data_IF_623961040478
#
_entry.id   IF_623961040478
#
_cell.length_a   1.000
_cell.length_b   1.000
_cell.length_c   1.000
_cell.angle_alpha   90.00
_cell.angle_beta   90.00
_cell.angle_gamma   90.00
#
_symmetry.space_group_name_H-M   'P 1'
#
loop_
_entity.id
_entity.type
_entity.pdbx_description
1 polymer ?
#
# COMPACT_ATOMS: atom_id res chain seq x y z
N UNK A 1 6.73 -2.94 14.67
CA UNK A 1 6.78 -2.24 13.45
C UNK A 1 5.33 -2.69 12.91
N UNK A 2 4.41 -1.25 12.43
CA UNK A 2 2.94 -1.78 11.80
C UNK A 2 3.37 -2.27 10.41
N UNK A 3 2.71 -2.11 9.54
CA UNK A 3 2.64 -2.98 7.99
C UNK A 3 1.14 -2.28 7.55
N UNK A 4 1.87 -1.21 6.72
CA UNK A 4 0.79 -0.23 6.37
C UNK A 4 0.51 -0.27 4.70
N UNK A 5 -0.41 -0.36 4.42
CA UNK A 5 -0.88 -0.30 2.72
C UNK A 5 -1.62 0.58 1.97
N UNK A 6 -1.13 1.30 1.53
CA UNK A 6 -1.19 2.57 0.70
C UNK A 6 -1.52 2.36 -0.73
N UNK A 7 -3.00 2.59 -1.13
CA UNK A 7 -3.38 2.29 -2.65
C UNK A 7 -4.30 3.37 -2.96
N UNK A 8 -4.76 3.88 -4.21
CA UNK A 8 -5.72 4.63 -4.86
C UNK A 8 -6.73 3.66 -5.78
N UNK A 9 -7.47 3.69 -5.63
CA UNK A 9 -8.49 2.00 -5.93
C UNK A 9 -9.43 3.56 -6.95
N UNK A 10 -10.18 2.97 -8.03
CA UNK A 10 -11.50 3.55 -8.41
C UNK A 10 -12.63 2.36 -7.68
N UNK A 11 -13.59 2.46 -8.41
CA UNK A 11 -14.97 1.89 -7.75
C UNK A 11 -15.13 0.06 -7.97
N UNK A 12 -14.26 -0.22 -8.87
CA UNK A 12 -14.07 -1.49 -9.60
C UNK A 12 -12.98 -2.31 -8.77
N UNK A 13 -12.05 -1.39 -8.19
CA UNK A 13 -10.51 -1.86 -7.43
C UNK A 13 -9.46 -1.56 -8.51
N UNK A 14 -9.81 -0.95 -9.60
CA UNK A 14 -8.36 -0.47 -10.67
C UNK A 14 -7.67 0.36 -9.92
N UNK A 15 -6.23 0.07 -10.17
CA UNK A 15 -5.01 0.42 -9.78
C UNK A 15 -4.06 0.80 -10.93
N UNK A 16 -4.11 0.45 -11.85
CA UNK A 16 -3.52 0.87 -13.41
C UNK A 16 -4.09 0.49 -14.47
N UNK A 17 -3.05 0.38 -15.46
CA UNK A 17 -3.10 0.58 -16.81
C UNK A 17 -1.79 0.47 -17.64
N UNK A 18 -1.60 -0.73 -18.08
CA UNK A 18 -0.10 -0.44 -19.54
C UNK A 18 1.50 0.21 -17.95
N UNK A 19 1.50 -0.21 -17.38
CA UNK A 19 2.38 -0.09 -16.12
C UNK A 19 2.03 1.33 -15.26
N UNK A 20 1.13 1.79 -15.81
CA UNK A 20 0.92 3.38 -15.24
C UNK A 20 -0.27 3.62 -14.53
N UNK A 21 -0.32 4.49 -13.22
CA UNK A 21 -1.25 4.57 -12.54
C UNK A 21 -2.79 4.83 -13.50
N UNK A 22 -4.15 4.11 -13.05
CA UNK A 22 -5.29 4.30 -13.34
C UNK A 22 -5.68 5.93 -13.59
N UNK A 23 -5.34 6.56 -12.04
CA UNK A 23 -5.64 8.17 -11.89
C UNK A 23 -4.57 8.65 -11.14
N UNK A 24 -4.47 9.48 -11.71
CA UNK A 24 -3.18 10.80 -11.61
C UNK A 24 -4.01 12.02 -10.81
N UNK A 25 -4.35 12.09 -9.57
CA UNK A 25 -4.86 13.10 -8.66
C UNK A 25 -3.59 13.66 -8.33
N UNK A 26 -3.51 14.86 -8.09
CA UNK A 26 -2.26 15.76 -7.31
C UNK A 26 -2.37 15.87 -6.26
N UNK A 27 -3.41 15.72 -5.58
CA UNK A 27 -3.68 15.33 -3.99
C UNK A 27 -3.55 14.56 -3.63
N UNK A 28 -3.36 13.24 -4.30
CA UNK A 28 -3.44 12.25 -3.79
C UNK A 28 -1.67 11.80 -4.09
N UNK A 29 -1.62 12.39 -4.79
CA UNK A 29 0.43 11.91 -4.73
C UNK A 29 0.75 12.91 -4.17
N UNK A 30 0.20 13.80 -3.09
CA UNK A 30 0.73 14.87 -2.22
C UNK A 30 0.94 13.90 -0.80
N UNK A 31 -0.90 13.54 -1.17
CA UNK A 31 -0.87 12.64 0.14
C UNK A 31 -0.24 11.49 0.45
N UNK A 32 -0.04 10.77 -0.60
CA UNK A 32 1.02 9.50 -0.69
C UNK A 32 2.37 10.30 -0.49
N UNK A 33 3.16 11.03 -0.24
CA UNK A 33 4.28 11.80 -0.29
C UNK A 33 4.28 12.38 1.23
N UNK A 34 2.95 12.61 1.72
CA UNK A 34 3.22 12.94 3.07
C UNK A 34 2.96 11.91 4.29
N UNK A 35 2.05 10.82 3.76
CA UNK A 35 2.04 9.48 4.52
C UNK A 35 3.34 8.54 4.45
N UNK A 36 4.63 8.97 3.29
CA UNK A 36 5.23 8.08 3.02
C UNK A 36 6.77 8.71 3.19
N UNK A 37 6.93 9.71 3.79
CA UNK A 37 7.77 10.58 4.09
C UNK A 37 8.69 10.19 5.58
N UNK A 38 9.64 9.93 5.44
CA UNK A 38 10.50 9.24 6.55
C UNK A 38 10.35 7.51 6.63
N UNK A 39 9.22 7.44 5.78
CA UNK A 39 9.24 5.73 6.05
C UNK A 39 10.16 4.74 5.25
N UNK A 40 10.18 3.42 5.18
CA UNK A 40 10.58 2.38 4.82
C UNK A 40 9.34 2.23 3.48
N UNK A 41 9.69 2.35 2.51
CA UNK A 41 8.62 1.96 0.99
C UNK A 41 8.89 0.70 0.65
N UNK A 42 7.89 -0.25 0.78
CA UNK A 42 7.63 -1.63 -0.24
C UNK A 42 7.00 -1.65 -1.73
N UNK A 43 8.17 -1.52 -2.27
CA UNK A 43 7.21 -1.67 -3.33
C UNK A 43 7.63 -3.20 -4.79
N UNK A 44 7.12 -3.14 -5.55
CA UNK A 44 7.28 -4.74 -6.79
C UNK A 44 8.29 -3.70 -7.80
N UNK A 45 9.25 -4.50 -8.48
CA UNK A 45 10.19 -3.95 -9.34
C UNK A 45 9.25 -3.48 -10.14
N UNK A 46 8.24 -3.98 -11.14
CA UNK A 46 7.55 -2.85 -12.31
C UNK A 46 6.81 -1.81 -11.48
N UNK A 47 6.57 -1.43 -10.24
CA UNK A 47 6.31 -0.57 -9.16
C UNK A 47 7.28 0.50 -9.39
N UNK A 48 8.10 0.03 -9.45
CA UNK A 48 9.51 0.76 -9.03
C UNK A 48 9.72 1.37 -10.64
N UNK A 49 10.30 0.86 -11.48
CA UNK A 49 10.30 1.38 -12.80
C UNK A 49 9.03 2.07 -13.53
N UNK A 50 8.14 1.58 -12.91
CA UNK A 50 6.93 2.79 -13.29
C UNK A 50 7.33 4.31 -12.93
N UNK A 51 7.90 4.51 -11.32
CA UNK A 51 8.14 5.31 -10.71
C UNK A 51 9.65 6.41 -11.49
N UNK A 52 10.22 5.29 -11.72
CA UNK A 52 11.15 5.33 -12.64
C UNK A 52 12.47 6.09 -11.94
N UNK A 53 12.53 6.59 -10.69
CA UNK A 53 13.41 7.64 -9.38
C UNK A 53 13.44 6.98 -8.25
N UNK A 54 14.06 6.95 -7.32
CA UNK A 54 14.43 7.03 -5.89
C UNK A 54 13.01 8.10 -5.36
N UNK A 55 12.50 7.84 -4.38
CA UNK A 55 11.66 9.03 -3.61
C UNK A 55 12.56 9.99 -2.71
N UNK A 56 12.84 10.65 -2.85
CA UNK A 56 13.79 11.62 -1.94
C UNK A 56 12.79 11.22 -0.35
N UNK A 57 13.69 11.26 0.63
CA UNK A 57 13.26 11.30 1.74
C UNK A 57 12.52 9.69 2.84
N UNK A 58 12.60 8.89 1.49
CA UNK A 58 12.33 7.73 1.84
C UNK A 58 13.24 6.33 1.49
N UNK A 59 13.05 5.30 1.90
CA UNK A 59 14.12 4.27 1.48
C UNK A 59 13.05 3.15 1.07
N UNK A 60 13.57 2.89 -0.17
CA UNK A 60 12.75 2.16 -1.27
C UNK A 60 13.38 0.80 -0.59
N UNK A 61 12.26 -0.47 -0.61
CA UNK A 61 12.49 -1.90 -0.90
C UNK A 61 11.81 -1.95 -2.07
N UNK A 62 12.41 -2.70 -2.93
CA UNK A 62 12.61 -3.44 -3.87
C UNK A 62 12.12 -4.55 -4.06
N UNK A 63 11.07 -5.34 -4.21
CA UNK A 63 11.02 -6.69 -3.74
C UNK A 63 11.21 -7.45 -5.46
N UNK A 64 11.94 -7.97 -5.34
CA UNK A 64 12.62 -8.39 -6.99
C UNK A 64 13.41 -10.17 -6.75
N UNK A 65 12.83 -11.12 -7.59
CA UNK A 65 13.92 -12.56 -8.03
C UNK A 65 14.81 -12.17 -9.08
N UNK A 66 14.92 -10.99 -9.19
CA UNK A 66 15.94 -10.70 -10.64
C UNK A 66 17.34 -10.41 -9.61
N UNK A 67 18.31 -10.81 -10.50
CA UNK A 67 19.90 -11.00 -9.49
C UNK A 67 20.73 -9.31 -9.11
N UNK A 68 19.93 -8.08 -10.17
CA UNK A 68 20.34 -7.02 -10.17
C UNK A 68 19.37 -6.13 -10.83
N UNK A 69 19.38 -4.71 -10.15
CA UNK A 69 18.25 -4.01 -10.51
C UNK A 69 19.24 -2.86 -11.42
N UNK A 70 19.02 -2.42 -12.48
CA UNK A 70 19.79 -1.23 -12.99
C UNK A 70 19.16 -0.08 -12.28
N UNK A 71 20.25 0.20 -11.38
CA UNK A 71 20.22 1.52 -10.14
C UNK A 71 21.11 2.64 -11.06
N UNK A 72 20.91 3.61 -11.40
CA UNK A 72 22.03 4.98 -11.22
C UNK A 72 22.70 4.71 -9.55
N UNK A 73 24.01 5.01 -10.06
CA UNK A 73 25.43 5.01 -8.63
C UNK A 73 24.68 6.19 -7.72
N UNK A 74 23.36 7.09 -7.53
CA UNK A 74 23.23 7.70 -6.99
C UNK A 74 21.85 7.21 -6.13
N UNK A 75 21.84 6.44 -5.54
CA UNK A 75 20.25 5.65 -5.66
C UNK A 75 20.47 5.08 -3.83
N UNK A 76 21.44 5.58 -2.74
CA UNK A 76 22.24 4.85 -1.36
C UNK A 76 20.76 4.15 -0.77
N UNK A 77 19.08 4.78 -1.36
CA UNK A 77 18.21 4.62 -0.41
C UNK A 77 17.13 3.49 -1.08
N UNK A 78 17.70 2.88 -2.28
CA UNK A 78 17.22 2.06 -3.13
C UNK A 78 17.79 0.46 -2.56
N UNK A 79 17.20 -0.30 -2.09
CA UNK A 79 17.19 -1.60 -1.25
C UNK A 79 16.91 -2.59 -1.87
N UNK A 80 17.03 -3.61 -2.92
CA UNK A 80 16.98 -4.77 -3.30
C UNK A 80 16.55 -5.97 -2.45
N UNK A 81 15.38 -6.09 -2.50
CA UNK A 81 15.18 -7.34 -1.30
C UNK A 81 14.14 -8.73 -2.26
N UNK A 82 14.58 -9.97 -1.82
CA UNK A 82 14.25 -10.99 -2.42
C UNK A 82 12.61 -11.75 -2.02
N UNK A 83 12.08 -11.18 -0.87
CA UNK A 83 10.96 -11.61 -0.21
C UNK A 83 10.21 -10.51 0.44
N UNK A 84 8.95 -10.42 0.69
CA UNK A 84 8.31 -9.59 1.61
C UNK A 84 9.15 -9.90 3.19
N UNK A 85 9.60 -11.19 3.21
CA UNK A 85 10.06 -11.18 4.84
C UNK A 85 11.49 -10.58 4.93
N UNK A 86 12.31 -10.87 4.00
CA UNK A 86 13.89 -10.24 3.66
C UNK A 86 13.47 -8.86 3.99
N UNK A 87 12.32 -8.25 3.07
CA UNK A 87 11.83 -6.29 3.24
C UNK A 87 11.36 -6.19 5.21
N UNK A 88 10.33 -7.47 5.64
CA UNK A 88 10.06 -6.82 7.03
C UNK A 88 11.19 -7.13 7.91
N UNK A 89 12.40 -7.80 7.99
CA UNK A 89 13.53 -8.24 8.69
C UNK A 89 14.20 -6.67 8.73
N UNK A 90 14.45 -6.40 7.45
CA UNK A 90 15.58 -5.45 6.57
C UNK A 90 14.51 -3.67 7.49
N UNK A 91 13.48 -3.67 7.53
CA UNK A 91 13.14 -2.52 8.01
C UNK A 91 12.87 -2.36 9.86
N UNK A 92 12.51 -3.87 10.28
CA UNK A 92 12.85 -3.84 11.81
C UNK A 92 13.77 -3.61 12.37
N UNK A 93 15.34 -4.57 11.35
CA UNK A 93 16.74 -4.17 12.09
C UNK A 93 16.96 -2.31 12.08
N UNK A 94 16.25 -1.50 11.33
CA UNK A 94 16.60 -0.17 11.13
C UNK A 94 15.48 0.59 12.19
N UNK A 95 14.75 -0.03 12.65
CA UNK A 95 13.84 0.45 14.01
C UNK A 95 12.80 1.29 13.20
N UNK A 96 12.57 1.10 12.12
CA UNK A 96 11.03 1.33 11.19
C UNK A 96 9.80 1.36 12.19
N UNK A 97 9.23 2.21 12.65
CA UNK A 97 8.30 1.88 13.40
C UNK A 97 6.80 1.79 12.22
N UNK A 98 6.95 2.26 11.00
CA UNK A 98 5.87 1.85 10.17
C UNK A 98 6.30 1.06 8.68
N UNK A 99 5.87 0.40 7.96
CA UNK A 99 6.36 -0.32 6.71
C UNK A 99 5.38 0.34 6.09
N UNK A 100 5.31 0.73 5.04
CA UNK A 100 4.46 1.42 4.19
C UNK A 100 4.18 0.95 2.63
N UNK A 101 3.64 0.07 2.19
CA UNK A 101 3.76 -0.93 1.48
C UNK A 101 2.74 -0.37 -0.11
N UNK A 102 3.40 -0.25 -1.00
CA UNK A 102 2.89 0.73 -2.01
C UNK A 102 2.74 0.27 -3.49
N UNK A 103 3.04 -1.20 -3.61
CA UNK A 103 2.04 -2.28 -4.77
C UNK A 103 3.41 -2.79 -5.24
N UNK A 104 3.07 -3.27 -6.50
CA UNK A 104 1.96 -3.83 -7.24
C UNK A 104 1.00 -4.66 -6.36
N UNK A 105 -0.04 -4.79 -7.42
CA UNK A 105 -1.14 -6.00 -6.98
C UNK A 105 -0.31 -7.44 -6.75
N UNK A 106 0.49 -7.96 -6.65
CA UNK A 106 1.07 -8.61 -6.14
C UNK A 106 1.49 -8.69 -5.55
N UNK A 107 2.72 -7.43 -4.66
CA UNK A 107 3.11 -7.52 -3.35
C UNK A 107 1.94 -7.07 -2.41
N UNK A 108 0.52 -6.11 -2.94
CA UNK A 108 -0.59 -6.20 -1.74
C UNK A 108 -1.11 -7.35 -1.59
N UNK A 109 -1.20 -8.25 -2.68
CA UNK A 109 -1.49 -9.61 -2.47
C UNK A 109 -1.01 -10.49 -1.26
N UNK A 110 0.32 -10.25 -1.49
CA UNK A 110 1.24 -11.06 -0.55
C UNK A 110 1.22 -10.24 1.16
N UNK A 111 1.26 -9.23 0.95
CA UNK A 111 1.70 -8.01 2.22
C UNK A 111 -0.01 -8.42 3.23
N UNK A 112 -1.18 -7.74 2.58
CA UNK A 112 -2.51 -7.76 3.18
C UNK A 112 -3.21 -8.61 4.40
N UNK A 113 -2.67 -9.90 4.34
CA UNK A 113 -3.06 -10.81 5.32
C UNK A 113 -2.25 -10.51 6.63
N UNK A 114 -1.10 -9.27 6.57
CA UNK A 114 -0.13 -8.98 7.43
C UNK A 114 -0.63 -7.49 7.74
N UNK A 115 -1.25 -6.90 6.92
CA UNK A 115 -1.12 -5.43 7.26
C UNK A 115 -2.25 -4.99 8.23
N UNK A 116 -2.08 -3.75 8.81
CA UNK A 116 -2.92 -3.47 10.48
C UNK A 116 -3.38 -2.35 10.10
N UNK A 117 -2.91 -1.60 8.93
CA UNK A 117 -3.70 -0.35 8.21
C UNK A 117 -3.66 0.02 7.02
N UNK A 118 -4.97 0.25 6.44
CA UNK A 118 -4.95 0.31 4.94
C UNK A 118 -5.25 1.93 4.88
N UNK A 119 -4.28 2.67 4.34
CA UNK A 119 -4.69 4.04 3.69
C UNK A 119 -5.01 4.00 2.49
N UNK A 120 -6.42 3.97 2.07
CA UNK A 120 -6.93 3.82 0.53
C UNK A 120 -7.35 5.60 0.45
N UNK A 121 -6.97 5.81 -1.07
CA UNK A 121 -7.60 6.82 -2.01
C UNK A 121 -8.71 5.77 -2.58
N UNK A 122 -9.98 6.36 -2.73
CA UNK A 122 -11.02 5.62 -2.88
C UNK A 122 -11.59 6.58 -4.29
N UNK A 123 -11.25 6.61 -5.25
CA UNK A 123 -11.71 7.30 -6.79
C UNK A 123 -13.32 6.83 -7.00
N UNK A 124 -13.88 8.00 -7.10
CA UNK A 124 -15.68 7.77 -7.37
C UNK A 124 -15.80 7.66 -8.98
N UNK A 125 -15.29 7.09 -9.80
CA UNK A 125 -15.58 7.01 -11.34
C UNK A 125 -14.95 5.99 -11.69
N UNK A 126 -14.47 5.02 -12.61
CA UNK A 126 -14.85 3.85 -13.37
C UNK A 126 -14.08 4.03 -14.71
N UNK A 127 -12.48 3.51 -14.60
CA UNK A 127 -11.46 3.42 -15.69
C UNK A 127 -11.27 1.80 -16.08
N UNK A 128 -10.80 1.42 -17.55
CA UNK A 128 -10.34 0.22 -18.03
C UNK A 128 -8.96 0.17 -16.99
N UNK A 129 -9.04 -1.32 -16.55
CA UNK A 129 -7.63 -1.34 -15.64
C UNK A 129 -7.51 -2.76 -16.01
N UNK A 130 -6.04 -2.84 -16.19
CA UNK A 130 -5.33 -4.23 -16.08
C UNK A 130 -5.00 -4.97 -14.75
N UNK A 131 -4.64 -4.03 -13.72
CA UNK A 131 -4.27 -4.36 -12.63
C UNK A 131 -5.03 -3.67 -11.46
N UNK A 132 -5.84 -5.02 -10.56
CA UNK A 132 -6.38 -4.42 -9.43
C UNK A 132 -6.27 -4.73 -8.30
N UNK A 133 -6.41 -4.26 -6.69
CA UNK A 133 -6.52 -4.45 -5.80
C UNK A 133 -6.98 -5.35 -5.30
N UNK A 134 -6.32 -6.17 -4.50
CA UNK A 134 -6.67 -7.66 -3.85
C UNK A 134 -8.16 -7.84 -3.65
N UNK A 135 -9.01 -8.13 -3.22
CA UNK A 135 -10.43 -8.63 -2.42
C UNK A 135 -9.86 -8.72 -1.21
N UNK A 136 -10.91 -7.65 -0.72
CA UNK A 136 -10.75 -7.84 1.63
C UNK A 136 -11.93 -7.64 1.72
N UNK A 137 -12.36 -8.24 3.00
CA UNK A 137 -13.55 -8.68 3.50
C UNK A 137 -13.55 -7.42 4.18
N UNK A 138 -14.91 -6.82 4.29
CA UNK A 138 -15.13 -5.36 5.18
C UNK A 138 -15.02 -4.98 5.95
N UNK A 139 -15.60 -6.71 6.99
CA UNK A 139 -15.90 -6.49 7.65
C UNK A 139 -14.70 -7.07 8.49
N UNK A 140 -13.83 -7.32 8.20
CA UNK A 140 -12.19 -7.39 9.05
C UNK A 140 -11.64 -6.10 9.06
N UNK A 141 -12.34 -5.26 8.71
CA UNK A 141 -11.53 -3.96 8.77
C UNK A 141 -12.58 -2.90 9.50
N UNK A 142 -12.25 -1.85 9.62
CA UNK A 142 -13.01 -0.79 10.86
C UNK A 142 -11.80 0.61 10.25
N UNK A 143 -13.43 1.19 9.69
CA UNK A 143 -13.65 2.24 9.33
C UNK A 143 -13.13 3.90 10.14
N UNK A 144 -11.70 4.06 10.22
CA UNK A 144 -11.48 4.87 11.42
C UNK A 144 -11.81 6.43 11.02
N UNK A 145 -11.14 6.76 9.59
CA UNK A 145 -11.56 8.13 9.32
C UNK A 145 -11.99 8.19 7.64
N UNK A 146 -12.48 9.58 7.19
CA UNK A 146 -13.12 9.60 6.00
C UNK A 146 -12.54 10.89 5.18
N UNK A 147 -11.82 11.34 4.53
CA UNK A 147 -11.79 12.97 4.29
C UNK A 147 -12.02 12.45 2.94
N UNK A 148 -13.34 13.59 2.27
CA UNK A 148 -14.13 13.61 1.54
C UNK A 148 -13.80 14.76 0.41
N UNK A 149 -13.07 14.88 -1.43
CA UNK A 149 -12.98 15.56 -2.03
C UNK A 149 -13.73 15.77 -3.09
N UNK A 150 -14.60 16.91 -3.14
CA UNK A 150 -15.19 17.04 -4.27
C UNK A 150 -14.47 16.90 -5.62
N UNK A 151 -15.47 16.61 -6.54
CA UNK A 151 -15.30 16.66 -8.47
C UNK A 151 -14.69 17.52 -8.72
N UNK A 152 -13.36 17.81 -9.91
CA UNK A 152 -12.88 18.35 -10.17
C UNK A 152 -12.67 18.37 -11.47
N UNK A 153 -12.34 19.90 -12.53
CA UNK A 153 -12.45 19.47 -14.18
C UNK A 153 -12.06 18.19 -14.49
N UNK A 154 -10.80 17.59 -14.16
CA UNK A 154 -10.20 16.73 -14.90
C UNK A 154 -10.31 15.38 -13.84
N UNK A 155 -11.28 14.86 -12.72
CA UNK A 155 -11.02 13.93 -11.55
C UNK A 155 -12.30 14.02 -11.16
N UNK A 156 -12.85 13.01 -11.17
CA UNK A 156 -13.96 12.12 -10.37
C UNK A 156 -13.49 13.03 -8.85
N UNK A 157 -14.62 13.22 -7.98
CA UNK A 157 -14.55 12.82 -6.32
C UNK A 157 -14.05 11.58 -5.92
N UNK A 158 -13.34 11.82 -4.80
CA UNK A 158 -12.41 10.85 -4.34
C UNK A 158 -12.37 11.01 -2.45
N UNK A 159 -12.22 9.89 -1.83
CA UNK A 159 -11.76 10.33 -0.32
C UNK A 159 -10.70 9.30 0.28
N UNK A 160 -10.42 9.93 1.41
CA UNK A 160 -8.91 9.52 2.01
C UNK A 160 -9.57 8.83 2.97
N UNK A 161 -9.33 7.61 3.26
CA UNK A 161 -9.59 6.74 4.42
C UNK A 161 -8.33 6.17 4.93
N UNK A 162 -9.07 5.90 6.37
CA UNK A 162 -8.28 4.87 6.88
C UNK A 162 -8.89 3.97 7.47
N UNK A 163 -8.21 2.76 7.23
CA UNK A 163 -9.20 1.84 7.95
C UNK A 163 -8.27 0.56 9.14
N UNK A 164 -8.43 0.47 9.97
CA UNK A 164 -7.78 -0.32 10.62
C UNK A 164 -8.25 -1.97 10.25
N UNK A 165 -7.19 -2.99 10.84
CA UNK A 165 -7.72 -3.93 11.10
C UNK A 165 -8.20 -4.27 12.47
N UNK A 166 -9.76 -4.96 12.33
CA UNK A 166 -10.13 -5.75 13.86
C UNK A 166 -9.32 -6.89 14.28
N UNK A 167 -9.02 -6.57 15.65
CA UNK A 167 -8.54 -7.73 16.28
C UNK A 167 -9.05 -8.91 16.24
N UNK A 168 -8.92 -10.12 16.26
CA UNK A 168 -9.61 -11.36 16.26
C UNK A 168 -10.18 -11.73 17.49
N UNK A 169 -11.55 -11.20 18.07
CA UNK A 169 -12.09 -11.39 18.81
C UNK A 169 -12.53 -13.13 18.80
N UNK A 170 -11.37 -13.59 19.28
CA UNK A 170 -11.80 -14.82 19.98
C UNK A 170 -12.13 -15.48 20.96
N UNK A 171 -13.97 -15.55 20.14
CA UNK A 171 -14.89 -15.97 21.08
C UNK A 171 -14.09 -16.73 21.79
N UNK A 172 -14.04 -16.33 23.00
CA UNK A 172 -14.20 -17.48 24.28
C UNK A 172 -15.06 -18.15 24.16
N UNK A 173 -15.24 -19.61 23.95
CA UNK A 173 -16.30 -20.40 24.52
C UNK A 173 -15.74 -20.21 26.05
N UNK A 174 -17.30 -19.90 26.78
CA UNK A 174 -17.14 -20.22 27.71
C UNK A 174 -18.34 -21.17 28.10
N UNK A 175 -17.58 -22.21 28.02
CA UNK A 175 -17.91 -23.85 29.19
C UNK A 175 -18.66 -23.57 30.13
N UNK A 176 -20.04 -23.30 29.93
CA UNK A 176 -20.89 -23.81 30.71
C UNK A 176 -21.18 -25.17 31.16
N UNK A 177 -20.64 -25.50 32.14
CA UNK A 177 -20.72 -26.74 32.73
C UNK A 177 -22.19 -26.89 33.42
N UNK A 178 -23.38 -27.16 33.39
CA UNK A 178 -24.10 -27.23 34.19
C UNK A 178 -24.08 -28.84 34.69
N UNK A 179 -23.63 -28.33 36.10
CA UNK A 179 -24.28 -30.08 36.92
C UNK A 179 -25.80 -30.17 36.90
#
# INVERSE_FOLDING_TARGET
>A
MNISIIAALDELGGLGKENQLLWRIPDDLKHFKKLTMGHCVLLGRKTFESIGKALPGRTLLVLTTKKSLDFSSDEERVIQVSSVEEALQWANKRGEPELMVAGGAAVYKEVLPLAETLYLTRIHGKKEADVFFPCFKNEDWELLQVDQHSAQKNWPSWSFQILKRRGNHTLSASSSVSR
#
